data_IF_015955810194
#
_entry.id   IF_015955810194
#
_cell.length_a   1.000
_cell.length_b   1.000
_cell.length_c   1.000
_cell.angle_alpha   90.00
_cell.angle_beta   90.00
_cell.angle_gamma   90.00
#
_symmetry.space_group_name_H-M   'P 1'
#
loop_
_entity.id
_entity.type
_entity.pdbx_description
1 polymer ?
#
# COMPACT_ATOMS: atom_id res chain seq x y z
N UNK A 1 19.18 73.29 -28.05
CA UNK A 1 18.29 74.18 -27.92
C UNK A 1 16.63 74.09 -28.55
N UNK A 2 16.02 72.88 -27.85
CA UNK A 2 15.29 74.16 -26.94
C UNK A 2 13.86 73.09 -25.68
N UNK A 3 13.99 73.35 -25.12
CA UNK A 3 12.49 72.76 -24.33
C UNK A 3 11.31 73.63 -24.50
N UNK A 4 10.36 72.91 -24.25
CA UNK A 4 8.90 73.16 -23.73
C UNK A 4 8.16 71.58 -23.20
N UNK A 5 7.11 70.99 -22.81
CA UNK A 5 7.11 71.49 -21.44
C UNK A 5 5.70 72.21 -21.32
N UNK A 6 4.65 71.32 -21.53
CA UNK A 6 2.80 71.41 -21.22
C UNK A 6 2.38 70.25 -20.68
N UNK A 7 2.34 70.00 -19.29
CA UNK A 7 1.26 69.39 -18.62
C UNK A 7 -0.19 69.88 -18.62
N UNK A 8 -1.15 69.13 -19.30
CA UNK A 8 -2.69 69.47 -18.86
C UNK A 8 -3.43 67.99 -18.61
N UNK A 9 -3.51 67.40 -17.28
CA UNK A 9 -3.96 66.49 -16.44
C UNK A 9 -5.57 66.93 -16.62
N UNK A 10 -6.31 65.84 -17.18
CA UNK A 10 -7.91 65.80 -16.49
C UNK A 10 -8.57 64.33 -17.05
N UNK A 11 -8.68 63.65 -15.88
CA UNK A 11 -9.83 62.70 -15.65
C UNK A 11 -10.01 61.60 -16.12
N UNK A 12 -10.10 60.44 -15.62
CA UNK A 12 -10.98 59.45 -14.76
C UNK A 12 -11.65 58.91 -15.72
N UNK A 13 -11.70 57.54 -16.08
CA UNK A 13 -12.58 56.90 -15.97
C UNK A 13 -12.23 55.44 -16.31
N UNK A 14 -12.33 54.92 -14.75
CA UNK A 14 -11.89 53.63 -14.34
C UNK A 14 -12.88 52.61 -14.86
N UNK A 15 -12.40 51.74 -15.73
CA UNK A 15 -12.79 50.68 -16.13
C UNK A 15 -12.12 49.62 -15.45
N UNK A 16 -13.14 49.12 -14.15
CA UNK A 16 -12.67 48.21 -13.51
C UNK A 16 -12.99 46.82 -13.94
N UNK A 17 -12.28 45.91 -14.84
CA UNK A 17 -12.96 44.72 -14.92
C UNK A 17 -12.35 44.37 -13.57
N UNK A 18 -13.40 44.08 -12.72
CA UNK A 18 -13.35 42.87 -11.90
C UNK A 18 -13.49 41.35 -12.68
N UNK A 19 -12.45 40.54 -12.64
CA UNK A 19 -12.98 39.33 -13.17
C UNK A 19 -14.00 38.56 -12.30
N UNK A 20 -15.07 38.28 -13.09
CA UNK A 20 -16.36 37.71 -12.29
C UNK A 20 -15.67 36.29 -12.00
N UNK A 21 -16.22 36.34 -10.52
CA UNK A 21 -15.85 34.85 -10.16
C UNK A 21 -16.25 33.66 -11.03
N UNK A 22 -15.43 32.74 -11.70
CA UNK A 22 -15.95 31.49 -12.40
C UNK A 22 -16.15 30.89 -11.37
N UNK A 23 -17.98 30.39 -11.25
CA UNK A 23 -18.22 29.45 -10.25
C UNK A 23 -17.51 28.39 -10.72
N UNK A 24 -17.97 27.40 -9.60
CA UNK A 24 -18.16 25.50 -9.43
C UNK A 24 -17.02 25.63 -9.19
N UNK A 25 -15.64 25.34 -8.47
CA UNK A 25 -14.83 23.93 -8.92
C UNK A 25 -15.61 23.00 -7.85
N UNK A 26 -16.53 22.01 -8.48
CA UNK A 26 -17.01 21.17 -8.10
C UNK A 26 -15.68 20.33 -6.86
N UNK A 27 -15.13 20.47 -6.06
CA UNK A 27 -14.22 19.70 -5.01
C UNK A 27 -15.15 18.80 -4.46
N UNK A 28 -15.81 17.90 -5.34
CA UNK A 28 -16.36 16.74 -4.98
C UNK A 28 -14.88 15.00 -4.73
N UNK A 29 -13.66 15.87 -4.13
CA UNK A 29 -12.71 15.08 -3.82
C UNK A 29 -12.30 14.26 -2.83
N UNK A 30 -13.41 13.65 -2.98
CA UNK A 30 -13.01 12.72 -1.64
C UNK A 30 -11.77 12.19 -2.47
N UNK A 31 -10.83 11.64 -1.02
CA UNK A 31 -9.48 11.52 -1.46
C UNK A 31 -9.70 9.91 -2.31
N UNK A 32 -9.07 9.72 -3.03
CA UNK A 32 -8.81 8.49 -3.85
C UNK A 32 -9.18 7.65 -3.29
N UNK A 33 -9.25 6.46 -3.89
CA UNK A 33 -9.09 5.28 -2.93
C UNK A 33 -7.77 4.92 -2.43
N UNK A 34 -7.20 4.17 -1.28
CA UNK A 34 -6.10 4.59 -1.18
C UNK A 34 -5.07 3.65 -1.91
N UNK A 35 -5.80 2.28 -2.10
CA UNK A 35 -4.97 1.18 -3.40
C UNK A 35 -4.89 2.31 -5.04
N UNK A 36 -5.36 3.70 -4.74
CA UNK A 36 -4.91 4.15 -6.45
C UNK A 36 -3.42 4.95 -6.15
N UNK A 37 -2.87 5.06 -4.79
CA UNK A 37 -1.85 5.19 -4.57
C UNK A 37 -0.85 4.41 -4.21
N UNK A 38 0.35 3.97 -4.72
CA UNK A 38 1.17 3.08 -4.85
C UNK A 38 1.99 3.37 -3.31
N UNK A 39 1.60 2.33 -2.35
CA UNK A 39 2.74 2.52 -1.14
C UNK A 39 3.78 2.30 -1.06
N UNK A 40 4.65 2.52 0.27
CA UNK A 40 6.05 2.47 0.46
C UNK A 40 6.21 1.45 0.85
N UNK A 41 5.61 0.57 0.99
CA UNK A 41 5.63 -1.27 0.80
C UNK A 41 5.28 -1.90 -0.36
N UNK A 42 5.09 -1.47 -0.79
CA UNK A 42 5.12 -2.02 -2.30
C UNK A 42 6.58 -2.49 -3.21
N UNK A 43 7.72 -3.68 -3.42
CA UNK A 43 8.81 -3.30 -3.95
C UNK A 43 9.01 -2.53 -5.14
N UNK A 44 10.29 -1.60 -5.00
CA UNK A 44 11.01 -0.53 -5.63
C UNK A 44 10.59 -0.71 -7.21
N UNK A 45 10.89 -2.15 -7.65
CA UNK A 45 10.89 -2.41 -9.07
C UNK A 45 9.82 -2.32 -9.75
N UNK A 46 8.53 -2.90 -8.95
CA UNK A 46 7.05 -2.42 -8.96
C UNK A 46 6.69 -0.94 -9.20
N UNK A 47 7.12 -0.24 -8.03
CA UNK A 47 6.58 0.87 -8.19
C UNK A 47 6.64 1.42 -9.23
N UNK A 48 7.87 1.41 -9.45
CA UNK A 48 8.56 2.49 -10.95
C UNK A 48 8.20 2.16 -12.47
N UNK A 49 7.62 0.83 -12.29
CA UNK A 49 7.09 0.06 -13.88
C UNK A 49 5.40 1.18 -13.26
N UNK A 50 4.64 0.89 -12.41
CA UNK A 50 3.74 1.92 -11.83
C UNK A 50 3.30 3.56 -12.43
N UNK A 51 4.23 3.72 -11.76
CA UNK A 51 4.57 5.20 -12.01
C UNK A 51 5.08 5.42 -13.34
N UNK A 52 5.58 4.98 -14.19
CA UNK A 52 5.87 5.04 -15.63
C UNK A 52 4.43 4.60 -16.40
N UNK A 53 3.73 3.83 -15.63
CA UNK A 53 2.30 3.48 -16.66
C UNK A 53 1.16 4.72 -16.10
N UNK A 54 1.46 5.57 -14.82
CA UNK A 54 0.27 6.77 -14.55
C UNK A 54 0.97 7.59 -15.43
N UNK A 55 2.45 7.86 -15.20
CA UNK A 55 2.87 9.18 -16.63
C UNK A 55 2.85 9.00 -17.77
N UNK A 56 2.37 7.93 -18.58
CA UNK A 56 2.18 7.44 -19.50
C UNK A 56 0.25 7.71 -19.63
N UNK A 57 -0.52 6.93 -18.76
CA UNK A 57 -1.98 7.68 -18.77
C UNK A 57 -2.08 9.11 -18.48
N UNK A 58 -1.16 9.67 -17.74
CA UNK A 58 -1.46 10.84 -17.96
C UNK A 58 -0.97 12.16 -19.01
N UNK A 59 -0.21 11.28 -20.24
CA UNK A 59 0.38 12.02 -21.25
C UNK A 59 -0.79 11.88 -21.86
N UNK A 60 -2.02 11.15 -21.99
CA UNK A 60 -2.46 10.04 -23.16
C UNK A 60 -1.49 9.35 -24.14
N UNK A 61 -0.76 8.66 -23.64
CA UNK A 61 -0.05 7.69 -24.49
C UNK A 61 -0.02 6.19 -24.38
N UNK A 62 -1.24 6.05 -24.54
CA UNK A 62 -1.56 4.83 -24.63
C UNK A 62 -1.16 3.30 -24.65
N UNK A 63 0.07 3.32 -25.92
CA UNK A 63 0.76 2.54 -26.39
C UNK A 63 1.60 1.97 -24.67
N UNK A 64 2.16 3.23 -24.50
CA UNK A 64 3.06 3.22 -23.53
C UNK A 64 2.58 2.73 -21.95
N UNK A 65 1.33 2.78 -21.45
CA UNK A 65 0.76 2.91 -20.76
C UNK A 65 0.27 1.47 -20.30
N UNK A 66 0.13 0.98 -21.42
CA UNK A 66 -0.10 -0.18 -21.46
C UNK A 66 0.87 -1.26 -21.34
N UNK A 67 1.91 -0.94 -22.21
CA UNK A 67 3.11 -2.07 -22.19
C UNK A 67 3.25 -1.55 -20.85
N UNK A 68 3.73 -0.75 -20.24
CA UNK A 68 4.50 -0.37 -18.47
C UNK A 68 3.15 -1.16 -17.50
N UNK A 69 2.16 -1.24 -17.73
CA UNK A 69 0.91 -1.92 -17.00
C UNK A 69 1.03 -3.36 -17.17
N UNK A 70 0.95 -3.71 -18.23
CA UNK A 70 1.40 -5.38 -18.15
C UNK A 70 2.74 -5.80 -17.91
N UNK A 71 3.74 -5.08 -17.74
CA UNK A 71 4.87 -5.03 -17.71
C UNK A 71 5.02 -5.16 -16.12
N UNK A 72 4.38 -4.57 -15.39
CA UNK A 72 4.40 -4.37 -13.76
C UNK A 72 4.09 -5.74 -13.45
N UNK A 73 2.61 -6.46 -14.29
CA UNK A 73 2.34 -7.37 -13.80
C UNK A 73 3.46 -8.57 -13.71
N UNK A 74 3.87 -8.24 -14.80
CA UNK A 74 4.77 -9.79 -14.94
C UNK A 74 5.89 -9.35 -13.67
N UNK A 75 6.53 -8.35 -13.65
CA UNK A 75 7.61 -8.12 -11.91
C UNK A 75 6.64 -8.51 -10.60
N UNK A 76 5.46 -8.24 -10.73
CA UNK A 76 4.90 -8.81 -9.28
C UNK A 76 4.96 -10.12 -9.84
N UNK A 77 4.58 -10.88 -10.95
CA UNK A 77 4.86 -12.21 -10.93
C UNK A 77 6.01 -12.45 -10.28
N UNK A 78 7.40 -12.39 -11.15
CA UNK A 78 8.42 -12.63 -10.76
C UNK A 78 8.98 -12.21 -8.98
N UNK A 79 8.39 -11.39 -8.56
CA UNK A 79 8.83 -10.80 -7.28
C UNK A 79 8.08 -12.05 -6.34
N UNK A 80 6.75 -12.46 -6.59
CA UNK A 80 6.33 -13.55 -5.95
C UNK A 80 6.72 -14.81 -6.50
N UNK A 81 7.49 -15.22 -7.34
CA UNK A 81 8.18 -16.41 -7.75
C UNK A 81 7.30 -17.59 -8.32
N UNK A 82 6.24 -16.49 -9.17
CA UNK A 82 5.15 -17.75 -9.83
C UNK A 82 5.08 -17.29 -11.71
N UNK A 83 6.26 -16.42 -12.02
CA UNK A 83 6.22 -16.34 -13.23
C UNK A 83 7.30 -17.24 -14.24
N UNK A 84 6.24 -17.67 -15.13
CA UNK A 84 6.61 -18.61 -15.72
C UNK A 84 6.87 -18.26 -17.39
N UNK A 85 6.57 -18.80 -18.66
CA UNK A 85 6.73 -18.32 -20.33
C UNK A 85 5.02 -18.14 -20.41
N UNK A 86 4.13 -19.11 -19.62
CA UNK A 86 2.91 -19.14 -19.91
C UNK A 86 2.09 -18.14 -18.55
N UNK A 87 2.00 -16.97 -19.25
CA UNK A 87 0.84 -16.31 -18.73
C UNK A 87 -0.41 -16.51 -17.69
N UNK A 88 -1.00 -16.94 -18.37
CA UNK A 88 -2.23 -17.41 -17.63
C UNK A 88 -2.03 -18.72 -16.67
N UNK A 89 -1.17 -20.06 -16.79
CA UNK A 89 -0.57 -20.57 -16.00
C UNK A 89 0.19 -19.61 -14.44
N UNK A 90 0.89 -18.89 -14.76
CA UNK A 90 1.64 -17.66 -13.90
C UNK A 90 0.38 -16.91 -13.03
N UNK A 91 -0.70 -16.80 -13.49
CA UNK A 91 -1.60 -15.81 -13.47
C UNK A 91 -2.44 -16.51 -12.29
N UNK A 92 -2.82 -17.87 -12.48
CA UNK A 92 -3.50 -18.52 -12.16
C UNK A 92 -2.61 -19.37 -10.79
N UNK A 93 -0.95 -19.38 -10.64
CA UNK A 93 -0.69 -19.32 -9.73
C UNK A 93 -0.57 -18.48 -8.66
N UNK A 94 -0.35 -17.12 -8.83
CA UNK A 94 -0.40 -15.90 -8.17
C UNK A 94 -1.89 -16.05 -6.84
N UNK A 95 -2.90 -16.10 -8.26
CA UNK A 95 -4.35 -16.64 -7.70
C UNK A 95 -4.31 -17.43 -6.59
N UNK A 96 -3.48 -18.63 -6.59
CA UNK A 96 -3.70 -19.60 -5.54
C UNK A 96 -2.95 -19.45 -4.57
N UNK A 97 -1.56 -18.80 -4.71
CA UNK A 97 -1.16 -18.35 -3.48
C UNK A 97 -1.25 -17.05 -2.48
N UNK A 98 -2.08 -15.93 -3.18
CA UNK A 98 -2.75 -15.47 -2.58
C UNK A 98 -4.52 -15.36 -2.70
N UNK A 99 -5.27 -16.66 -1.91
CA UNK A 99 -6.84 -16.55 -2.28
C UNK A 99 -7.69 -16.04 -1.63
N UNK A 100 -6.83 -15.08 -0.33
CA UNK A 100 -7.44 -13.81 0.10
C UNK A 100 -7.97 -12.89 -0.95
N UNK A 101 -7.54 -12.67 -2.01
CA UNK A 101 -7.73 -11.51 -3.09
C UNK A 101 -8.53 -11.50 -3.99
N UNK A 102 -9.74 -10.88 -4.05
CA UNK A 102 -10.90 -11.00 -4.93
C UNK A 102 -10.77 -11.63 -6.11
N UNK A 103 -11.57 -12.92 -7.01
CA UNK A 103 -11.52 -13.58 -7.98
C UNK A 103 -11.76 -12.47 -9.03
N UNK A 104 -12.78 -11.11 -8.90
CA UNK A 104 -12.61 -10.21 -9.90
C UNK A 104 -11.35 -9.61 -10.48
N UNK A 105 -10.47 -9.09 -9.77
CA UNK A 105 -9.18 -8.45 -10.11
C UNK A 105 -8.54 -9.33 -10.84
N UNK A 106 -8.05 -11.00 -10.69
CA UNK A 106 -7.74 -11.43 -11.81
C UNK A 106 -8.24 -11.94 -12.75
N UNK A 107 -9.96 -11.55 -12.72
CA UNK A 107 -10.59 -11.70 -14.12
C UNK A 107 -10.47 -10.53 -15.49
N UNK A 108 -10.09 -9.26 -14.87
CA UNK A 108 -9.77 -8.62 -15.89
C UNK A 108 -8.09 -8.14 -16.13
N UNK A 109 -7.04 -9.31 -14.99
CA UNK A 109 -6.05 -9.09 -15.27
C UNK A 109 -5.88 -10.38 -16.81
N UNK A 110 -6.69 -11.31 -16.69
CA UNK A 110 -7.33 -12.17 -18.03
C UNK A 110 -7.77 -11.54 -19.06
N UNK A 111 -8.43 -10.89 -18.79
CA UNK A 111 -8.57 -10.10 -20.14
C UNK A 111 -7.97 -8.98 -20.37
N UNK A 112 -7.42 -8.40 -20.22
CA UNK A 112 -6.39 -6.89 -20.41
C UNK A 112 -5.08 -7.08 -20.15
N UNK A 113 -4.52 -8.05 -19.53
CA UNK A 113 -3.35 -8.49 -19.15
C UNK A 113 -2.52 -8.93 -20.36
N UNK A 114 -2.86 -9.21 -21.20
CA UNK A 114 -2.26 -10.03 -22.57
C UNK A 114 -2.40 -9.21 -23.83
N UNK A 115 -1.69 -9.57 -24.79
CA UNK A 115 -2.10 -9.25 -25.66
C UNK A 115 -0.54 -8.06 -26.21
N UNK A 116 -0.67 -7.93 -27.72
CA UNK A 116 0.11 -7.22 -28.63
C UNK A 116 -0.56 -5.76 -28.88
N UNK A 117 -1.71 -5.79 -28.86
CA UNK A 117 -2.23 -4.22 -29.30
C UNK A 117 -2.42 -3.51 -27.94
N UNK A 118 -2.85 -1.56 -28.07
CA UNK A 118 -2.31 -0.98 -26.75
C UNK A 118 -4.23 -1.07 -26.50
N UNK A 119 -4.20 -1.06 -25.44
CA UNK A 119 -5.46 -0.49 -24.84
C UNK A 119 -6.38 0.76 -25.32
N UNK A 120 -7.42 0.51 -25.21
CA UNK A 120 -7.74 2.20 -25.21
C UNK A 120 -7.88 2.70 -23.37
N UNK A 121 -8.12 3.84 -23.36
CA UNK A 121 -7.50 4.51 -22.08
C UNK A 121 -8.95 4.44 -20.68
N UNK A 122 -9.63 3.96 -21.10
CA UNK A 122 -10.31 3.79 -20.38
C UNK A 122 -10.32 2.20 -20.12
N UNK A 123 -9.97 1.35 -20.94
CA UNK A 123 -9.40 -0.07 -20.79
C UNK A 123 -8.02 -0.14 -20.10
N UNK A 124 -7.12 1.05 -20.38
CA UNK A 124 -5.49 1.46 -19.91
C UNK A 124 -6.35 1.28 -17.93
N UNK A 125 -6.87 2.36 -18.46
CA UNK A 125 -7.46 3.10 -16.63
C UNK A 125 -7.35 1.71 -15.53
N UNK A 126 -8.26 0.99 -16.25
CA UNK A 126 -9.02 -0.08 -15.54
C UNK A 126 -7.90 -1.13 -15.38
N UNK A 127 -6.93 -1.55 -16.01
CA UNK A 127 -5.67 -2.24 -15.90
C UNK A 127 -4.72 -1.98 -14.74
N UNK A 128 -4.34 -0.57 -15.05
CA UNK A 128 -3.79 -0.03 -13.86
C UNK A 128 -4.13 -0.10 -12.91
N UNK A 129 -5.56 0.42 -12.47
CA UNK A 129 -6.43 0.24 -11.09
C UNK A 129 -6.48 -0.85 -10.37
N UNK A 130 -6.39 -1.92 -11.95
CA UNK A 130 -6.71 -3.56 -11.26
C UNK A 130 -5.24 -3.54 -10.59
N UNK A 131 -3.67 -3.38 -11.24
CA UNK A 131 -3.05 -3.92 -10.59
C UNK A 131 -2.13 -3.20 -9.47
N UNK A 132 -2.36 -2.01 -9.18
CA UNK A 132 -2.79 -1.34 -7.71
C UNK A 132 -3.33 -1.58 -6.90
N UNK A 133 -4.54 -2.60 -6.83
CA UNK A 133 -5.47 -3.32 -6.23
C UNK A 133 -4.53 -4.64 -5.92
N UNK A 134 -4.05 -5.16 -6.78
CA UNK A 134 -3.70 -6.07 -6.68
C UNK A 134 -2.17 -6.12 -5.99
N UNK A 135 -1.20 -5.51 -5.99
CA UNK A 135 -0.26 -5.02 -5.40
C UNK A 135 -0.96 -4.34 -3.68
N UNK A 136 -1.33 -3.68 -3.40
CA UNK A 136 -2.41 -3.40 -2.27
C UNK A 136 -2.46 -4.72 -1.71
N UNK A 137 -3.34 -5.51 -1.94
CA UNK A 137 -3.62 -6.57 -1.44
C UNK A 137 -2.26 -7.14 -0.70
N UNK A 138 -1.50 -7.73 -1.60
CA UNK A 138 -0.22 -8.24 -1.36
C UNK A 138 0.88 -7.75 -0.47
N UNK A 139 1.01 -6.42 -0.67
CA UNK A 139 2.28 -6.34 0.06
C UNK A 139 1.69 -4.68 0.84
N UNK A 140 0.68 -4.55 1.26
CA UNK A 140 -0.30 -3.54 2.03
C UNK A 140 -1.04 -4.40 3.43
N UNK A 141 -1.64 -4.42 2.75
CA UNK A 141 -3.03 -5.13 3.64
C UNK A 141 -2.79 -6.76 4.15
N UNK A 142 -1.48 -7.85 2.76
CA UNK A 142 -1.16 -8.54 3.59
C UNK A 142 0.07 -8.62 4.56
N UNK A 143 0.65 -7.68 4.69
CA UNK A 143 1.39 -6.88 5.68
C UNK A 143 0.34 -6.89 7.22
N UNK A 144 -0.24 -5.71 7.00
CA UNK A 144 -1.12 -5.20 7.97
C UNK A 144 -2.05 -6.21 8.53
N UNK A 145 -2.39 -7.55 7.86
CA UNK A 145 -2.92 -8.32 8.09
C UNK A 145 -1.83 -9.55 9.32
N UNK A 146 -0.92 -9.41 8.85
CA UNK A 146 0.18 -10.05 9.68
C UNK A 146 0.74 -9.64 11.01
N UNK A 147 0.78 -8.17 11.10
CA UNK A 147 1.12 -7.05 12.02
C UNK A 147 0.46 -7.19 12.87
N UNK A 148 -1.03 -7.59 12.45
CA UNK A 148 -2.65 -7.57 13.45
C UNK A 148 -2.52 -8.90 13.92
N UNK A 149 -2.49 -10.04 13.73
CA UNK A 149 -2.15 -11.45 13.99
C UNK A 149 -1.19 -11.49 14.85
N UNK A 150 0.22 -10.87 14.84
CA UNK A 150 1.56 -10.96 16.07
C UNK A 150 0.88 -10.05 16.90
N UNK A 151 0.50 -8.80 16.97
CA UNK A 151 -0.19 -7.99 18.21
C UNK A 151 -1.11 -8.95 19.42
N UNK A 152 -2.25 -9.50 18.21
CA UNK A 152 -2.97 -10.56 18.67
C UNK A 152 -3.19 -11.78 19.49
N UNK A 153 -1.77 -12.22 18.96
CA UNK A 153 -0.95 -13.33 19.19
C UNK A 153 -0.29 -13.41 20.79
N UNK A 154 -0.15 -11.91 21.37
CA UNK A 154 1.10 -11.30 22.14
C UNK A 154 -0.14 -11.24 23.33
N UNK A 155 -1.17 -10.36 23.27
CA UNK A 155 -2.50 -9.95 23.69
C UNK A 155 -2.81 -11.36 24.02
N UNK A 156 -2.95 -12.35 23.23
CA UNK A 156 -3.64 -13.64 24.21
C UNK A 156 -2.79 -14.59 25.24
N UNK A 157 -1.24 -14.47 24.91
CA UNK A 157 -0.40 -14.78 25.40
C UNK A 157 -0.28 -14.12 26.99
N UNK A 158 -0.55 -13.10 27.16
CA UNK A 158 -0.26 -12.51 28.13
C UNK A 158 -1.70 -12.42 28.71
N UNK A 159 -2.69 -12.66 28.75
CA UNK A 159 -3.94 -12.85 29.26
C UNK A 159 -4.32 -14.39 30.01
N UNK A 160 -3.33 -15.01 28.91
CA UNK A 160 -2.92 -16.98 29.45
C UNK A 160 -2.11 -16.96 30.41
N UNK A 161 -1.05 -16.29 31.03
CA UNK A 161 -0.09 -15.95 31.68
C UNK A 161 -0.22 -15.38 32.81
N UNK A 162 -1.30 -14.45 32.63
CA UNK A 162 -2.32 -14.08 33.75
C UNK A 162 -3.43 -14.95 34.61
N UNK A 163 -3.72 -15.74 34.07
CA UNK A 163 -4.58 -17.09 34.15
C UNK A 163 -3.81 -17.98 35.39
N UNK A 164 -3.20 -18.01 34.92
CA UNK A 164 -2.03 -19.13 36.10
C UNK A 164 -1.73 -18.68 37.56
N UNK A 165 -2.48 -19.05 38.27
CA UNK A 165 -2.20 -18.52 39.59
C UNK A 165 -0.48 -19.36 40.30
N UNK A 166 0.66 -18.86 40.62
CA UNK A 166 1.18 -19.21 41.28
C UNK A 166 0.87 -20.08 42.33
N UNK A 167 1.27 -21.10 42.42
CA UNK A 167 0.33 -21.66 43.76
C UNK A 167 1.80 -21.44 44.63
N UNK A 168 1.27 -20.56 46.02
CA UNK A 168 2.41 -20.30 46.70
C UNK A 168 3.28 -21.32 47.64
N UNK A 169 4.51 -21.36 47.06
CA UNK A 169 5.55 -22.75 47.27
C UNK A 169 5.29 -22.66 48.83
N UNK A 170 5.01 -24.43 48.90
CA UNK A 170 5.26 -24.09 51.02
C UNK A 170 6.54 -24.48 51.26
N UNK A 171 5.96 -23.07 52.24
CA UNK A 171 6.97 -22.77 53.15
C UNK A 171 7.78 -23.96 54.39
N UNK A 172 9.30 -23.71 53.55
CA UNK A 172 10.12 -24.76 54.17
C UNK A 172 10.41 -24.05 55.75
N UNK A 173 9.92 -25.36 56.69
CA UNK A 173 10.02 -25.87 57.54
C UNK A 173 11.47 -25.28 58.32
N UNK A 174 11.80 -24.75 59.73
CA UNK A 174 12.63 -24.43 60.24
C UNK A 174 13.19 -25.73 60.59
N UNK A 175 14.77 -25.64 60.35
CA UNK A 175 16.00 -26.69 60.80
C UNK A 175 16.33 -26.48 62.24
N UNK A 176 16.10 -27.29 63.03
CA UNK A 176 16.14 -27.13 64.58
C UNK A 176 17.62 -27.80 65.15
N UNK A 177 18.56 -26.71 65.13
CA UNK A 177 20.04 -27.24 65.47
C UNK A 177 19.48 -27.49 67.18
N UNK A 178 20.22 -28.90 67.62
CA UNK A 178 20.06 -29.50 68.82
C UNK A 178 20.86 -30.26 69.51
N UNK A 179 22.46 -29.76 69.15
CA UNK A 179 23.59 -30.49 70.07
C UNK A 179 23.42 -31.16 71.28
N UNK A 180 24.38 -32.68 71.56
CA UNK A 180 24.63 -33.25 72.73
C UNK A 180 25.90 -34.18 72.18
N UNK A 181 26.79 -34.01 72.67
CA UNK A 181 28.11 -34.63 73.25
C UNK A 181 28.06 -35.83 74.09
N UNK A 182 28.23 -37.40 74.22
CA UNK A 182 28.53 -37.44 75.29
C UNK A 182 29.43 -38.79 75.16
N UNK A 183 30.79 -39.27 74.98
CA UNK A 183 31.66 -39.64 75.89
C UNK A 183 31.67 -41.17 75.90
N UNK A 184 33.12 -41.96 75.69
CA UNK A 184 33.40 -43.00 76.46
C UNK A 184 32.83 -44.36 76.55
N UNK A 185 33.21 -45.61 76.18
CA UNK A 185 34.56 -46.33 76.77
C UNK A 185 34.53 -47.18 75.34
N UNK A 186 35.40 -48.28 75.09
CA UNK A 186 36.73 -48.36 75.33
C UNK A 186 37.71 -49.00 74.37
#
# INVERSE_FOLDING_TARGET
MTQSGVQTQEREKAIHLTPKPSAVVDNDESPPHRFLVVDSRVPSPIRQVLDEADGCMNLTFTTGGTACARRAMRVVMATESVLTDDYSASLLSLREKHAGIAPTLFTVLDLLGTGDEPLEADALTALIATVKAIVYEIYVVGSERLEALEYLSELIGSLERDRIPVSPQKTAAPKAEGSARARRAE
#
